data_IF_105806462438
#
_entry.id   IF_105806462438
#
_cell.length_a   1.000
_cell.length_b   1.000
_cell.length_c   1.000
_cell.angle_alpha   90.00
_cell.angle_beta   90.00
_cell.angle_gamma   90.00
#
_symmetry.space_group_name_H-M   'P 1'
#
loop_
_entity.id
_entity.type
_entity.pdbx_description
1 polymer ?
#
# COMPACT_ATOMS: atom_id res chain seq x y z
N UNK A 1 -53.18 -15.22 -38.82
CA UNK A 1 -53.82 -15.42 -40.53
C UNK A 1 -53.62 -14.47 -41.37
N UNK A 2 -52.00 -14.10 -42.02
CA UNK A 2 -51.76 -12.78 -42.88
C UNK A 2 -51.86 -13.29 -44.57
N UNK A 3 -53.01 -13.25 -44.91
CA UNK A 3 -53.16 -13.87 -46.38
C UNK A 3 -52.58 -13.11 -47.34
N UNK A 4 -51.30 -13.71 -48.20
CA UNK A 4 -50.61 -12.56 -49.24
C UNK A 4 -51.65 -12.76 -50.08
N UNK A 5 -52.03 -11.35 -50.33
CA UNK A 5 -53.58 -11.70 -51.62
C UNK A 5 -52.69 -11.54 -53.02
N UNK A 6 -53.03 -12.73 -53.82
CA UNK A 6 -52.92 -13.19 -55.02
C UNK A 6 -54.24 -12.29 -55.68
N UNK A 7 -53.61 -11.49 -56.99
CA UNK A 7 -54.14 -10.46 -57.97
C UNK A 7 -53.76 -11.37 -59.05
N UNK A 8 -55.07 -11.85 -59.76
CA UNK A 8 -54.78 -12.25 -60.95
C UNK A 8 -54.81 -11.45 -61.99
N UNK A 9 -54.09 -10.73 -62.79
CA UNK A 9 -54.44 -9.79 -64.24
C UNK A 9 -54.28 -10.56 -65.52
N UNK A 10 -55.48 -10.99 -66.08
CA UNK A 10 -55.43 -11.20 -67.50
C UNK A 10 -54.43 -12.47 -67.59
N UNK A 11 -54.62 -13.56 -66.63
CA UNK A 11 -54.44 -15.05 -66.08
C UNK A 11 -52.55 -14.99 -66.16
N UNK A 12 -52.24 -14.03 -65.80
CA UNK A 12 -50.77 -13.95 -65.36
C UNK A 12 -51.01 -13.89 -63.81
N UNK A 13 -49.94 -15.00 -63.11
CA UNK A 13 -49.98 -14.62 -61.44
C UNK A 13 -49.28 -14.21 -61.07
N UNK A 14 -49.53 -12.59 -60.67
CA UNK A 14 -48.48 -11.52 -60.25
C UNK A 14 -48.61 -11.86 -58.40
N UNK A 15 -47.25 -12.07 -58.21
CA UNK A 15 -46.97 -11.81 -56.67
C UNK A 15 -46.60 -10.34 -56.49
N UNK A 16 -47.27 -9.89 -55.88
CA UNK A 16 -47.08 -8.25 -55.65
C UNK A 16 -45.97 -8.17 -54.75
N UNK A 17 -44.57 -8.17 -55.19
CA UNK A 17 -43.31 -7.83 -54.51
C UNK A 17 -44.06 -6.65 -53.23
N UNK A 18 -43.93 -7.29 -52.07
CA UNK A 18 -44.58 -6.67 -50.65
C UNK A 18 -43.03 -5.65 -50.47
N UNK A 19 -42.97 -4.56 -50.69
CA UNK A 19 -41.97 -3.58 -49.95
C UNK A 19 -41.95 -3.61 -48.72
N UNK A 20 -40.80 -4.16 -47.81
CA UNK A 20 -40.35 -4.45 -46.31
C UNK A 20 -41.55 -3.15 -45.61
N UNK A 21 -42.07 -2.12 -45.77
CA UNK A 21 -42.84 -1.04 -45.38
C UNK A 21 -43.96 -1.61 -45.17
N UNK A 22 -44.93 -2.36 -46.41
CA UNK A 22 -46.30 -3.29 -46.60
C UNK A 22 -46.31 -5.09 -45.07
N UNK A 23 -45.10 -4.83 -44.61
CA UNK A 23 -45.92 -6.38 -43.92
C UNK A 23 -46.15 -5.36 -42.30
N UNK A 24 -47.02 -5.67 -42.27
CA UNK A 24 -47.07 -5.43 -41.09
C UNK A 24 -46.84 -6.19 -39.74
N UNK A 25 -46.31 -5.94 -38.68
CA UNK A 25 -45.76 -6.00 -37.36
C UNK A 25 -44.37 -6.44 -37.60
N UNK A 26 -43.59 -6.04 -38.71
CA UNK A 26 -41.91 -5.70 -38.92
C UNK A 26 -41.14 -4.86 -37.43
N UNK A 27 -40.12 -5.56 -37.09
CA UNK A 27 -39.70 -5.07 -35.94
C UNK A 27 -39.13 -4.07 -36.22
N UNK A 28 -39.29 -2.79 -35.87
CA UNK A 28 -38.61 -1.29 -36.46
C UNK A 28 -37.21 -1.09 -36.12
N UNK A 29 -37.24 -1.58 -34.83
CA UNK A 29 -35.59 -1.86 -34.51
C UNK A 29 -35.17 -3.02 -34.07
N UNK A 30 -33.83 -3.74 -35.36
CA UNK A 30 -33.86 -5.03 -34.47
C UNK A 30 -32.53 -4.55 -34.04
N UNK A 31 -32.33 -4.23 -33.01
CA UNK A 31 -30.94 -3.65 -31.70
C UNK A 31 -31.04 -5.53 -30.93
N UNK A 32 -29.64 -5.57 -31.52
CA UNK A 32 -28.84 -6.97 -30.79
C UNK A 32 -29.08 -6.69 -29.77
N UNK A 33 -29.22 -7.63 -28.41
CA UNK A 33 -29.04 -7.42 -27.01
C UNK A 33 -28.28 -6.76 -26.62
N UNK A 34 -28.24 -5.99 -25.53
CA UNK A 34 -27.04 -5.37 -25.22
C UNK A 34 -26.18 -6.17 -24.65
N UNK A 35 -24.52 -6.12 -24.81
CA UNK A 35 -23.55 -7.20 -24.55
C UNK A 35 -23.54 -7.15 -23.00
N UNK A 36 -22.82 -8.40 -22.17
CA UNK A 36 -22.72 -8.27 -20.93
C UNK A 36 -21.97 -7.08 -20.46
N UNK A 37 -22.16 -7.00 -18.80
CA UNK A 37 -21.09 -6.01 -18.42
C UNK A 37 -19.76 -6.94 -18.49
N UNK A 38 -18.70 -5.74 -18.77
CA UNK A 38 -17.30 -5.99 -18.24
C UNK A 38 -16.73 -6.46 -17.41
N UNK A 39 -16.18 -7.84 -17.11
CA UNK A 39 -15.55 -7.73 -16.27
C UNK A 39 -15.10 -6.90 -15.09
N UNK A 40 -15.41 -6.87 -13.24
CA UNK A 40 -14.68 -5.94 -12.95
C UNK A 40 -12.97 -6.38 -12.62
N UNK A 41 -12.70 -5.19 -12.71
CA UNK A 41 -11.10 -4.93 -12.24
C UNK A 41 -11.20 -5.76 -10.45
N UNK A 42 -9.53 -6.52 -9.97
CA UNK A 42 -9.42 -6.54 -8.81
C UNK A 42 -8.18 -6.16 -8.30
N UNK A 43 -8.13 -5.14 -7.20
CA UNK A 43 -6.48 -5.07 -7.08
C UNK A 43 -6.31 -5.78 -5.24
N UNK A 44 -5.56 -6.36 -5.10
CA UNK A 44 -4.92 -6.92 -3.62
C UNK A 44 -3.51 -6.58 -3.66
N UNK A 45 -3.01 -6.83 -2.03
CA UNK A 45 -1.83 -6.57 -1.68
C UNK A 45 -1.09 -7.90 -1.65
N UNK A 46 -0.13 -8.54 -1.93
CA UNK A 46 0.86 -9.66 -1.56
C UNK A 46 1.42 -9.43 -0.86
N UNK A 47 2.57 -9.38 -1.11
CA UNK A 47 4.11 -9.34 -0.02
C UNK A 47 4.25 -8.53 0.46
N UNK A 48 4.79 -7.42 1.60
CA UNK A 48 5.22 -6.79 2.31
C UNK A 48 6.94 -6.94 2.78
N UNK A 49 7.78 -6.76 2.14
CA UNK A 49 9.16 -6.92 2.58
C UNK A 49 9.73 -5.94 3.09
N UNK A 50 10.87 -5.53 3.54
CA UNK A 50 11.82 -5.04 4.02
C UNK A 50 13.39 -4.84 2.93
N UNK A 51 13.63 -4.03 2.60
CA UNK A 51 14.64 -4.01 1.45
C UNK A 51 15.63 -2.16 1.86
N UNK A 52 16.53 -2.68 0.71
CA UNK A 52 17.26 -1.10 0.52
C UNK A 52 16.47 0.45 -0.17
N UNK A 53 15.96 -0.14 -0.88
CA UNK A 53 15.34 0.66 -2.15
C UNK A 53 13.74 0.28 -2.38
N UNK A 54 13.04 1.57 -2.01
CA UNK A 54 11.69 1.02 -2.22
C UNK A 54 11.49 0.69 -3.58
N UNK A 55 10.28 -0.29 -3.73
CA UNK A 55 9.69 -0.60 -4.80
C UNK A 55 8.14 -1.13 -5.22
N UNK A 56 7.99 -1.39 -5.60
CA UNK A 56 6.16 -1.89 -5.73
C UNK A 56 6.56 -2.31 -7.42
N UNK A 57 5.71 -4.26 -7.46
CA UNK A 57 6.10 -5.21 -8.47
C UNK A 57 4.46 -5.45 -8.42
N UNK A 58 3.89 -5.53 -9.69
CA UNK A 58 2.79 -6.16 -10.00
C UNK A 58 2.96 -7.51 -10.24
N UNK A 59 3.07 -8.54 -9.63
CA UNK A 59 2.81 -9.99 -9.72
C UNK A 59 1.60 -10.49 -10.13
N UNK A 60 0.51 -9.92 -10.57
CA UNK A 60 -0.70 -10.30 -10.99
C UNK A 60 -1.07 -9.78 -12.25
N UNK A 61 -2.19 -10.16 -12.68
CA UNK A 61 -2.45 -9.49 -14.32
C UNK A 61 -3.40 -8.17 -14.17
N UNK A 62 -2.95 -7.27 -15.43
CA UNK A 62 -4.10 -6.44 -15.76
C UNK A 62 -5.65 -5.79 -15.14
N UNK A 63 -6.32 -7.31 -15.19
CA UNK A 63 -7.55 -7.44 -14.46
C UNK A 63 -7.75 -8.10 -12.83
N UNK A 64 -6.52 -8.30 -12.12
CA UNK A 64 -6.34 -8.99 -11.30
C UNK A 64 -5.04 -8.28 -10.34
N UNK A 65 -4.92 -7.47 -10.06
CA UNK A 65 -3.56 -6.92 -10.61
C UNK A 65 -3.07 -7.64 -9.07
N UNK A 66 -1.52 -7.65 -8.44
CA UNK A 66 -1.56 -8.12 -6.79
C UNK A 66 0.05 -7.32 -6.40
N UNK A 67 0.00 -6.49 -5.76
CA UNK A 67 0.98 -5.96 -5.83
C UNK A 67 2.02 -5.99 -4.68
N UNK A 68 3.23 -6.07 -4.92
CA UNK A 68 4.22 -6.69 -3.44
C UNK A 68 5.29 -5.27 -3.28
N UNK A 69 5.58 -5.68 -2.17
CA UNK A 69 5.96 -4.02 -2.02
C UNK A 69 7.16 -4.13 -1.19
N UNK A 70 8.07 -3.48 -1.52
CA UNK A 70 9.86 -3.47 -0.85
C UNK A 70 9.75 -2.15 0.13
N UNK A 71 9.76 -2.28 1.24
CA UNK A 71 9.92 -1.00 1.85
C UNK A 71 11.25 -0.91 2.77
N UNK A 72 12.09 0.33 2.67
CA UNK A 72 13.39 0.59 3.18
C UNK A 72 12.72 0.58 4.48
N UNK A 73 14.20 0.36 5.49
CA UNK A 73 14.02 0.73 6.84
C UNK A 73 13.85 2.57 6.88
N UNK A 74 13.59 3.36 7.80
CA UNK A 74 13.79 4.52 7.90
C UNK A 74 15.13 5.10 8.42
N UNK A 75 15.45 6.34 8.56
CA UNK A 75 16.39 6.85 8.75
C UNK A 75 16.58 6.07 10.65
N UNK A 76 17.28 6.72 11.07
CA UNK A 76 17.75 6.32 12.31
C UNK A 76 17.11 7.85 13.13
N UNK A 77 16.61 7.71 13.84
CA UNK A 77 16.37 9.23 14.84
C UNK A 77 17.40 10.06 15.12
N UNK A 78 17.20 11.37 15.43
CA UNK A 78 18.37 12.18 16.33
C UNK A 78 18.77 11.70 17.72
N UNK A 79 19.93 11.79 18.12
CA UNK A 79 20.58 11.36 19.09
C UNK A 79 19.78 12.33 20.54
N UNK A 80 18.89 11.33 21.28
CA UNK A 80 18.24 12.29 22.39
C UNK A 80 19.85 13.30 23.19
N UNK A 81 18.94 14.46 23.84
CA UNK A 81 19.74 15.31 24.57
C UNK A 81 20.28 15.08 25.72
N UNK A 82 21.57 14.90 25.82
CA UNK A 82 21.98 14.01 26.91
C UNK A 82 21.39 15.10 28.27
N UNK A 83 20.79 14.92 29.29
CA UNK A 83 19.74 15.69 30.62
C UNK A 83 21.34 15.88 31.65
N UNK A 84 22.37 14.92 31.47
CA UNK A 84 23.71 15.29 32.59
C UNK A 84 24.30 16.47 32.38
N UNK A 85 24.34 17.22 33.55
CA UNK A 85 25.37 18.46 33.41
C UNK A 85 26.67 17.89 33.53
N UNK A 86 27.31 18.26 32.17
CA UNK A 86 28.67 18.19 32.26
C UNK A 86 30.03 18.64 32.58
N UNK A 87 29.09 20.25 33.34
CA UNK A 87 29.80 20.85 33.81
C UNK A 87 30.57 20.08 35.21
N UNK A 88 31.76 20.66 35.45
CA UNK A 88 32.58 20.24 36.82
C UNK A 88 31.32 20.73 38.01
N UNK A 89 31.56 19.70 38.80
CA UNK A 89 30.99 20.53 40.17
C UNK A 89 31.57 21.61 40.59
N UNK A 90 30.89 22.20 41.73
CA UNK A 90 31.33 23.74 42.31
C UNK A 90 30.60 23.24 43.73
N UNK A 91 30.95 24.31 44.14
CA UNK A 91 30.60 24.40 45.86
C UNK A 91 29.01 24.50 46.24
N UNK A 92 28.71 25.19 44.67
CA UNK A 92 26.78 25.70 44.87
C UNK A 92 26.25 24.84 43.58
N UNK A 93 26.58 24.54 42.84
CA UNK A 93 26.08 23.51 41.95
C UNK A 93 26.58 21.88 41.95
N UNK A 94 25.58 21.09 41.63
CA UNK A 94 25.88 19.48 40.95
C UNK A 94 26.61 19.25 39.67
N UNK A 95 27.66 18.56 40.03
CA UNK A 95 28.19 18.56 38.41
C UNK A 95 28.93 17.16 38.23
N UNK A 96 29.74 17.01 37.28
CA UNK A 96 30.60 16.09 37.36
C UNK A 96 32.22 15.70 38.01
N UNK A 97 32.63 14.88 38.65
CA UNK A 97 33.96 14.90 38.84
C UNK A 97 35.33 15.48 38.16
N UNK A 98 35.91 16.47 38.29
CA UNK A 98 37.22 16.59 37.48
C UNK A 98 38.24 15.86 37.54
N UNK A 99 39.21 15.53 36.63
CA UNK A 99 40.26 14.95 36.33
C UNK A 99 41.23 15.10 37.57
N UNK A 100 41.31 16.11 37.95
CA UNK A 100 42.35 16.77 39.03
C UNK A 100 41.55 16.16 40.31
N UNK A 101 40.45 16.22 40.63
CA UNK A 101 39.55 15.64 42.01
C UNK A 101 39.54 14.26 41.85
N UNK A 102 39.36 14.13 41.09
CA UNK A 102 39.55 11.97 40.85
C UNK A 102 40.89 11.76 41.18
N UNK A 103 41.99 12.52 40.69
CA UNK A 103 43.69 12.35 40.63
C UNK A 103 43.82 12.59 42.23
N UNK A 104 42.97 13.02 42.85
CA UNK A 104 43.56 13.42 44.83
C UNK A 104 42.56 12.23 44.93
N UNK A 105 41.36 11.82 44.76
CA UNK A 105 40.54 10.18 45.37
C UNK A 105 41.62 9.02 45.21
N UNK A 106 42.41 8.87 44.03
CA UNK A 106 43.16 8.24 43.59
C UNK A 106 44.28 7.69 44.24
N UNK A 107 44.65 9.63 45.22
CA UNK A 107 46.29 9.26 46.09
C UNK A 107 45.17 9.13 47.77
N UNK A 108 44.30 9.15 47.85
CA UNK A 108 43.70 8.86 49.77
C UNK A 108 43.99 7.27 49.69
N UNK A 109 45.23 7.24 50.54
CA UNK A 109 45.79 5.87 50.60
C UNK A 109 44.47 5.02 51.35
N UNK A 110 44.89 3.44 50.76
CA UNK A 110 43.61 2.57 51.51
C UNK A 110 44.23 2.58 52.94
N UNK A 111 43.21 2.61 53.49
CA UNK A 111 43.59 2.57 54.69
C UNK A 111 43.41 1.30 55.20
N UNK A 112 44.66 0.54 55.82
CA UNK A 112 44.52 -1.00 56.22
C UNK A 112 44.43 -0.70 57.64
N UNK A 113 43.08 -1.34 58.17
CA UNK A 113 43.33 -0.88 59.92
C UNK A 113 43.75 -2.52 60.16
N UNK A 114 45.58 -2.21 60.76
CA UNK A 114 45.65 -3.21 61.63
C UNK A 114 45.50 -3.49 62.72
N UNK A 115 44.60 -4.70 63.10
CA UNK A 115 44.37 -5.35 64.96
C UNK A 115 45.83 -4.71 65.29
N UNK A 116 45.57 -3.56 66.18
CA UNK A 116 46.41 -3.86 67.24
C UNK A 116 46.14 -4.43 68.56
N UNK A 117 46.05 -6.18 68.28
CA UNK A 117 46.07 -7.12 69.73
C UNK A 117 44.33 -6.94 70.19
N UNK A 118 44.44 -8.06 70.93
CA UNK A 118 43.10 -8.06 71.68
C UNK A 118 43.35 -7.42 73.26
N UNK A 119 42.05 -6.66 73.53
CA UNK A 119 42.11 -6.26 74.89
C UNK A 119 41.92 -7.60 76.18
#
# INVERSE_FOLDING_TARGET
MTDIVKVKQNNVQVYPQTHWNAVEGKPTTIKGDKGDPGQSATIAVGTVTSGSTASVTNVGTSSVARFNFVLPKGDKGDPGVNATTTSVATTNANGLMSKEDKAKLDGVAKITFEKVGEV
#
